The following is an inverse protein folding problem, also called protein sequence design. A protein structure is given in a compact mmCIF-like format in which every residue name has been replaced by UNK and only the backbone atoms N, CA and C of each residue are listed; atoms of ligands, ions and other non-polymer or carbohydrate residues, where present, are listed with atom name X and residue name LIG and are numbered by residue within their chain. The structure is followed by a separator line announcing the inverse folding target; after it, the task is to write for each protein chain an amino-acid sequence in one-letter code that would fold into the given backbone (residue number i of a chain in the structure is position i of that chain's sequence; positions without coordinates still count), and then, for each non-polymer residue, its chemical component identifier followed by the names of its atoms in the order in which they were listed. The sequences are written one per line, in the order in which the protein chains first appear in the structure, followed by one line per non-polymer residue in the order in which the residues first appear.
data_IF_995754046582
#
_entry.id   IF_995754046582
#
_cell.length_a   1.000
_cell.length_b   1.000
_cell.length_c   1.000
_cell.angle_alpha   90.00
_cell.angle_beta   90.00
_cell.angle_gamma   90.00
#
_symmetry.space_group_name_H-M   'P 1'
#
loop_
_entity.id
_entity.type
_entity.pdbx_description
1 polymer ?
#
# COMPACT_ATOMS: atom_id res chain seq x y z
N UNK A 1 -8.83 -5.56 20.31
CA UNK A 1 -7.75 -5.22 19.01
C UNK A 1 -7.86 -4.21 18.85
N UNK A 2 -6.84 -3.49 19.62
CA UNK A 2 -6.70 -1.54 19.63
C UNK A 2 -7.73 -0.96 18.14
N UNK A 3 -8.14 0.15 18.35
CA UNK A 3 -8.51 0.99 17.14
C UNK A 3 -7.45 1.08 15.88
N UNK A 4 -6.12 1.46 16.86
CA UNK A 4 -5.02 1.52 15.85
C UNK A 4 -4.33 0.32 15.14
N UNK A 5 -5.10 -0.83 14.98
CA UNK A 5 -5.04 -1.96 14.58
C UNK A 5 -5.65 -2.13 13.08
N UNK A 6 -7.04 -1.37 13.39
CA UNK A 6 -8.02 -1.41 12.08
C UNK A 6 -8.24 0.11 11.25
N UNK A 7 -7.39 1.09 12.06
CA UNK A 7 -7.19 2.22 10.79
C UNK A 7 -6.46 1.89 9.08
N UNK A 8 -4.99 1.57 9.46
CA UNK A 8 -4.55 0.81 8.63
C UNK A 8 -5.21 -0.10 7.50
N UNK A 9 -5.95 -1.07 7.44
CA UNK A 9 -7.11 -1.89 7.01
C UNK A 9 -8.16 -1.17 6.35
N UNK A 10 -8.44 -0.30 7.05
CA UNK A 10 -9.78 0.58 6.78
C UNK A 10 -9.38 1.64 5.47
N UNK A 11 -8.11 2.30 5.43
CA UNK A 11 -7.38 3.28 4.69
C UNK A 11 -7.12 2.00 3.33
N UNK A 12 -6.51 0.70 3.49
CA UNK A 12 -6.60 -0.01 2.72
C UNK A 12 -7.38 -0.43 1.72
N UNK A 13 -8.53 -0.58 2.48
CA UNK A 13 -9.70 -0.99 1.47
C UNK A 13 -10.26 0.29 0.95
N UNK A 14 -10.47 1.32 1.63
CA UNK A 14 -10.71 2.94 0.97
C UNK A 14 -9.55 3.13 -0.64
N UNK A 15 -8.60 2.72 -0.45
CA UNK A 15 -7.51 3.34 -1.42
C UNK A 15 -7.92 2.35 -2.67
N UNK A 16 -8.01 0.72 -2.44
CA UNK A 16 -8.85 0.32 -3.20
C UNK A 16 -9.84 0.42 -3.85
N UNK A 17 -10.98 0.81 -3.25
CA UNK A 17 -11.74 1.21 -4.13
C UNK A 17 -11.75 2.70 -4.69
N UNK A 18 -11.23 3.63 -4.21
CA UNK A 18 -10.59 4.90 -5.06
C UNK A 18 -9.68 4.12 -6.38
N UNK A 19 -8.72 3.57 -6.29
CA UNK A 19 -7.81 2.86 -7.27
C UNK A 19 -9.15 2.04 -8.52
N UNK A 20 -9.97 1.59 -7.87
CA UNK A 20 -10.76 1.21 -8.84
C UNK A 20 -12.11 2.04 -9.23
N UNK A 21 -12.01 3.03 -8.88
CA UNK A 21 -12.95 4.12 -9.42
C UNK A 21 -12.03 4.88 -9.74
N UNK A 22 -10.75 4.69 -10.36
CA UNK A 22 -9.80 5.73 -11.07
C UNK A 22 -9.73 6.97 -10.58
N UNK A 23 -9.90 6.89 -9.23
CA UNK A 23 -9.25 8.26 -8.41
C UNK A 23 -8.31 8.07 -8.03
N UNK A 24 -7.11 7.96 -8.82
CA UNK A 24 -5.66 7.59 -8.36
C UNK A 24 -4.83 8.63 -7.81
N UNK A 25 -5.28 10.22 -7.60
CA UNK A 25 -4.93 10.81 -6.26
C UNK A 25 -5.42 10.97 -4.95
N UNK A 26 -6.06 10.58 -4.80
CA UNK A 26 -6.60 9.90 -3.30
C UNK A 26 -6.80 8.73 -2.41
N UNK A 27 -6.39 7.32 -3.85
CA UNK A 27 -6.07 6.27 -3.49
C UNK A 27 -4.65 6.35 -3.28
N UNK A 28 -3.72 7.32 -3.92
CA UNK A 28 -2.46 7.74 -3.52
C UNK A 28 -2.06 8.31 -1.69
N UNK A 29 -2.89 9.24 -2.36
CA UNK A 29 -2.89 10.43 -0.25
C UNK A 29 -3.22 9.03 0.91
N UNK A 30 -4.81 8.57 0.45
CA UNK A 30 -4.99 7.33 1.57
C UNK A 30 -4.49 5.66 2.00
N UNK A 31 -3.18 5.73 0.52
CA UNK A 31 -2.48 4.89 1.02
C UNK A 31 -1.01 5.38 1.78
N UNK A 32 -0.85 6.54 1.17
CA UNK A 32 0.50 6.65 2.31
C UNK A 32 0.46 7.23 3.80
N UNK A 33 -1.10 7.20 3.99
CA UNK A 33 -1.97 7.52 5.31
C UNK A 33 -1.82 6.42 5.71
N UNK A 34 -2.09 5.26 5.00
CA UNK A 34 -2.46 3.80 5.53
C UNK A 34 -0.75 3.31 5.75
N UNK A 35 0.14 3.84 4.96
CA UNK A 35 1.09 3.03 5.11
C UNK A 35 2.13 3.67 6.19
N UNK A 36 1.79 4.66 6.62
CA UNK A 36 2.14 5.53 7.64
C UNK A 36 1.79 5.07 9.30
N UNK A 37 0.55 4.74 9.04
CA UNK A 37 -0.05 4.10 10.26
C UNK A 37 0.51 2.38 10.68
N UNK A 38 0.54 1.44 9.15
CA UNK A 38 0.72 0.49 9.19
C UNK A 38 2.16 0.14 9.74
N UNK A 39 2.99 0.89 9.66
CA UNK A 39 4.53 1.18 9.71
C UNK A 39 4.49 1.45 11.38
N UNK A 40 4.09 2.12 11.74
CA UNK A 40 4.06 2.77 13.02
C UNK A 40 3.22 1.39 14.52
N UNK A 41 2.24 0.86 13.38
CA UNK A 41 1.69 -0.42 14.06
C UNK A 41 2.30 -1.88 14.06
N UNK A 42 3.43 -2.00 13.19
CA UNK A 42 4.27 -3.12 13.11
C UNK A 42 3.28 -3.66 12.07
N UNK A 43 2.48 -2.97 11.09
CA UNK A 43 1.73 -4.33 10.43
C UNK A 43 2.09 -4.32 9.27
N UNK A 44 2.91 -4.89 9.30
CA UNK A 44 4.00 -5.36 7.96
C UNK A 44 3.03 -5.70 6.25
N UNK A 45 2.12 -6.50 6.44
CA UNK A 45 1.45 -7.35 5.63
C UNK A 45 0.54 -6.06 5.16
N UNK A 46 -0.01 -5.19 6.04
CA UNK A 46 -0.71 -3.89 5.45
C UNK A 46 -0.13 -2.72 5.25
N UNK A 47 1.28 -2.78 5.65
CA UNK A 47 2.27 -2.14 4.91
C UNK A 47 2.37 -2.72 3.29
N UNK A 48 2.64 -4.20 3.48
CA UNK A 48 2.78 -4.21 1.68
C UNK A 48 1.83 -3.61 0.91
N UNK A 49 0.40 -4.34 1.69
CA UNK A 49 -0.54 -3.58 0.50
C UNK A 49 -0.61 -2.50 0.10
N UNK A 50 -0.62 -1.63 0.69
CA UNK A 50 -0.38 -0.31 1.02
C UNK A 50 1.01 0.29 -0.35
N UNK A 51 2.05 -0.12 -0.32
CA UNK A 51 3.04 -0.30 -1.34
C UNK A 51 2.41 -0.79 -2.71
N UNK A 52 1.85 -1.73 -2.62
CA UNK A 52 1.41 -2.49 -4.05
C UNK A 52 0.25 -0.97 -4.40
N UNK A 53 -0.36 -0.88 -3.42
CA UNK A 53 -1.66 -0.07 -3.82
C UNK A 53 -0.50 1.57 -4.52
N UNK A 54 0.26 1.82 -4.12
CA UNK A 54 1.17 3.30 -4.45
C UNK A 54 1.96 2.69 -5.62
N UNK A 55 2.34 1.57 -6.03
CA UNK A 55 3.08 0.77 -7.24
C UNK A 55 1.88 0.72 -8.51
N UNK A 56 0.83 0.74 -8.22
CA UNK A 56 -0.19 0.75 -8.82
C UNK A 56 -0.77 1.90 -9.95
N UNK A 57 -1.06 2.97 -8.75
CA UNK A 57 -1.30 4.29 -8.80
C UNK A 57 0.04 5.05 -9.71
N UNK A 58 0.93 4.66 -9.34
CA UNK A 58 2.20 5.21 -10.10
C UNK A 58 2.70 4.81 -11.53
N UNK A 59 2.22 3.44 -11.72
CA UNK A 59 2.33 2.93 -12.77
C UNK A 59 1.29 3.84 -14.04
N UNK A 60 0.18 4.52 -13.49
CA UNK A 60 -0.73 5.00 -14.03
C UNK A 60 -0.77 6.01 -14.85
N UNK A 61 0.04 7.13 -13.81
CA UNK A 61 0.73 8.22 -13.74
C UNK A 61 2.11 8.44 -14.48
N UNK A 62 3.07 7.27 -15.17
CA UNK A 62 3.60 6.88 -16.15
C UNK A 62 5.05 7.30 -15.45
N UNK A 63 5.36 7.11 -14.20
CA UNK A 63 6.26 7.19 -12.76
C UNK A 63 7.11 6.39 -12.75
N UNK A 64 8.25 5.66 -13.51
CA UNK A 64 8.90 4.30 -13.49
C UNK A 64 9.70 3.93 -12.33
N UNK A 65 9.80 5.02 -11.67
CA UNK A 65 11.01 4.95 -10.83
C UNK A 65 10.26 4.70 -9.60
N UNK A 66 9.80 5.23 -8.90
CA UNK A 66 8.16 5.47 -7.98
C UNK A 66 7.73 3.83 -8.04
N UNK A 67 7.61 3.56 -9.11
CA UNK A 67 6.91 2.23 -9.69
C UNK A 67 7.78 0.88 -8.95
N UNK A 68 9.03 0.91 -9.73
CA UNK A 68 10.22 -0.12 -8.99
C UNK A 68 10.16 0.39 -7.62
N UNK A 69 10.29 1.17 -7.02
CA UNK A 69 10.67 1.23 -5.48
C UNK A 69 9.48 0.41 -4.59
N UNK A 70 8.25 0.74 -5.11
CA UNK A 70 7.29 0.25 -4.42
C UNK A 70 7.47 -1.43 -4.64
N UNK A 71 7.48 -1.46 -5.88
CA UNK A 71 7.42 -3.03 -6.23
C UNK A 71 8.68 -3.82 -5.25
N UNK A 72 9.33 -3.33 -5.19
CA UNK A 72 10.49 -4.01 -4.74
C UNK A 72 10.58 -4.10 -3.47
N UNK A 73 10.09 -3.15 -2.59
CA UNK A 73 9.72 -2.61 -1.35
C UNK A 73 8.57 -4.02 -0.75
N UNK A 74 7.69 -4.21 -1.91
CA UNK A 74 6.43 -5.17 -1.53
C UNK A 74 6.91 -6.57 -1.67
N UNK A 75 8.11 -6.94 -2.77
CA UNK A 75 8.55 -8.32 -3.19
C UNK A 75 9.90 -8.51 -1.89
N UNK A 76 10.29 -7.97 -0.87
CA UNK A 76 11.12 -7.62 -0.07
C UNK A 76 10.51 -8.45 0.98
N UNK A 77 9.03 -7.82 1.58
CA UNK A 77 8.57 -8.21 3.00
C UNK A 77 7.70 -9.59 2.17
N UNK A 78 7.06 -9.98 0.86
CA UNK A 78 6.64 -11.22 0.46
C UNK A 78 7.80 -12.51 0.38
N UNK A 79 8.89 -12.67 -0.19
CA UNK A 79 10.20 -13.00 0.14
C UNK A 79 10.09 -13.56 1.89
N UNK A 80 10.23 -12.56 2.37
CA UNK A 80 10.59 -12.80 3.59
C UNK A 80 9.89 -13.53 4.49
N UNK A 81 8.41 -13.66 3.85
CA UNK A 81 6.94 -14.11 4.69
C UNK A 81 6.85 -16.14 3.58
N UNK A 82 7.34 -16.02 3.13
CA UNK A 82 7.49 -17.41 1.82
C UNK A 82 6.19 -17.20 1.03
N UNK A 83 5.69 -15.94 0.12
CA UNK A 83 4.68 -15.27 -0.05
C UNK A 83 5.08 -15.14 -1.47
N UNK A 84 6.86 -15.23 -1.87
CA UNK A 84 7.12 -14.74 -2.98
C UNK A 84 7.09 -16.21 -3.90
N UNK A 85 6.32 -16.65 -4.61
CA UNK A 85 5.73 -17.08 -5.80
C UNK A 85 7.50 -17.67 -6.69
#
# INVERSE_FOLDING_TARGET
LGSDALVPQALEYLAYAELRAGRHPQARTHAEEGLRTALRAGQRNTAAHHRAILALAASIEEEPDVVARHVTAALNTARRHGLAQ
#
